data_IF_761440327147
#
_entry.id   IF_761440327147
#
_cell.length_a   1.000
_cell.length_b   1.000
_cell.length_c   1.000
_cell.angle_alpha   90.00
_cell.angle_beta   90.00
_cell.angle_gamma   90.00
#
_symmetry.space_group_name_H-M   'P 1'
#
loop_
_entity.id
_entity.type
_entity.pdbx_description
1 polymer ?
#
# COMPACT_ATOMS: atom_id res chain seq x y z
N UNK A 1 14.61 -3.99 26.99
CA UNK A 1 14.94 -4.48 25.40
C UNK A 1 15.65 -3.28 24.82
N UNK A 2 16.85 -3.06 24.49
CA UNK A 2 17.50 -1.98 23.90
C UNK A 2 17.16 -1.39 22.38
N UNK A 3 17.05 -0.13 22.60
CA UNK A 3 16.21 -0.04 21.09
C UNK A 3 17.03 1.22 20.95
N UNK A 4 16.83 1.68 19.96
CA UNK A 4 17.53 3.23 19.28
C UNK A 4 16.82 3.91 17.64
N UNK A 5 15.80 4.68 18.11
CA UNK A 5 14.96 5.26 17.17
C UNK A 5 15.51 6.20 16.04
N UNK A 6 15.44 6.14 14.90
CA UNK A 6 15.93 7.16 14.07
C UNK A 6 15.05 7.85 13.26
N UNK A 7 15.32 9.43 13.36
CA UNK A 7 14.17 9.99 12.93
C UNK A 7 14.95 11.24 11.96
N UNK A 8 14.67 11.35 10.45
CA UNK A 8 15.28 11.53 9.67
C UNK A 8 16.29 11.01 9.18
N UNK A 9 16.17 9.57 8.04
CA UNK A 9 17.34 8.80 8.06
C UNK A 9 17.04 9.29 6.29
N UNK A 10 18.00 8.93 5.48
CA UNK A 10 18.16 9.22 4.12
C UNK A 10 17.12 8.14 3.48
N UNK A 11 16.58 8.46 1.95
CA UNK A 11 15.22 8.26 1.85
C UNK A 11 15.45 6.52 1.33
N UNK A 12 16.51 6.06 1.37
CA UNK A 12 16.47 4.56 0.99
C UNK A 12 16.64 3.52 2.21
N UNK A 13 17.26 4.05 3.31
CA UNK A 13 16.78 4.05 4.76
C UNK A 13 15.72 3.82 5.37
N UNK A 14 14.82 4.89 4.56
CA UNK A 14 13.30 5.08 4.70
C UNK A 14 12.58 3.96 4.47
N UNK A 15 12.93 3.92 3.14
CA UNK A 15 12.09 2.68 2.06
C UNK A 15 12.29 1.55 2.39
N UNK A 16 13.40 1.09 2.95
CA UNK A 16 14.02 -0.03 3.26
C UNK A 16 13.61 -0.69 4.63
N UNK A 17 12.93 0.56 5.60
CA UNK A 17 12.43 0.28 6.98
C UNK A 17 11.26 -0.23 6.71
N UNK A 18 10.37 0.40 5.66
CA UNK A 18 8.91 0.11 5.23
C UNK A 18 8.75 -1.30 4.57
N UNK A 19 9.72 -1.41 3.52
CA UNK A 19 9.64 -2.71 2.68
C UNK A 19 9.53 -4.09 3.55
N UNK A 20 8.31 -5.12 2.74
CA UNK A 20 8.76 -6.31 3.63
C UNK A 20 10.10 -7.08 3.22
N UNK A 21 10.55 -7.86 4.16
CA UNK A 21 11.68 -8.35 4.01
C UNK A 21 11.29 -9.57 4.92
N UNK A 22 11.85 -11.30 4.91
CA UNK A 22 11.96 -11.87 5.54
C UNK A 22 12.44 -11.95 6.72
N UNK A 23 12.01 -12.26 8.10
CA UNK A 23 13.12 -12.98 9.00
C UNK A 23 14.63 -13.01 9.05
N UNK A 24 15.04 -12.24 9.67
CA UNK A 24 16.98 -12.25 9.40
C UNK A 24 17.22 -12.21 8.30
N UNK A 25 16.53 -11.53 7.94
CA UNK A 25 17.21 -10.34 6.99
C UNK A 25 17.37 -8.44 7.08
N UNK A 26 18.68 -8.29 7.33
CA UNK A 26 18.94 -7.02 7.75
C UNK A 26 18.44 -5.60 6.40
N UNK A 27 17.36 -4.84 7.14
CA UNK A 27 17.09 -3.88 6.66
C UNK A 27 18.03 -2.71 5.92
N UNK A 28 18.67 -2.74 6.81
CA UNK A 28 20.09 -1.63 6.44
C UNK A 28 20.92 -2.22 5.11
N UNK A 29 21.32 -3.89 4.67
CA UNK A 29 21.54 -4.24 4.06
C UNK A 29 20.66 -3.89 2.37
N UNK A 30 19.25 -4.10 2.59
CA UNK A 30 18.62 -3.74 2.10
C UNK A 30 18.60 -2.70 1.13
N UNK A 31 18.89 -1.68 2.00
CA UNK A 31 19.25 0.24 2.01
C UNK A 31 20.18 0.01 1.06
N UNK A 32 21.20 -1.01 1.45
CA UNK A 32 22.64 -0.78 1.23
C UNK A 32 22.43 -0.98 -0.75
N UNK A 33 21.75 -2.46 -0.52
CA UNK A 33 21.32 -3.31 -1.59
C UNK A 33 20.68 -2.14 -2.82
N UNK A 34 19.59 -1.25 -2.33
CA UNK A 34 19.17 -0.54 -3.28
C UNK A 34 19.79 0.70 -3.76
N UNK A 35 20.66 1.42 -3.10
CA UNK A 35 21.63 2.86 -2.85
C UNK A 35 23.25 1.37 -4.05
N UNK A 36 23.29 0.33 -3.74
CA UNK A 36 24.68 -0.13 -4.40
C UNK A 36 26.02 0.31 -3.74
N UNK A 37 25.82 0.60 -2.26
CA UNK A 37 26.45 1.25 -1.33
C UNK A 37 26.46 0.72 -0.04
N UNK A 38 26.97 0.39 0.99
CA UNK A 38 26.68 -0.02 2.20
C UNK A 38 26.12 1.49 2.91
N UNK A 39 25.10 0.96 3.92
CA UNK A 39 24.82 2.53 4.94
C UNK A 39 26.04 2.53 5.85
N UNK A 40 26.48 4.41 5.90
CA UNK A 40 27.41 4.50 6.87
C UNK A 40 26.60 4.47 8.34
N UNK A 41 27.39 3.36 9.01
CA UNK A 41 26.66 3.30 10.72
C UNK A 41 27.46 3.87 11.39
N UNK A 42 27.16 3.98 12.64
CA UNK A 42 27.88 4.76 13.89
C UNK A 42 27.23 4.10 15.15
N UNK A 43 28.08 3.97 16.14
CA UNK A 43 27.76 3.22 17.17
C UNK A 43 26.95 3.95 18.05
N UNK A 44 25.80 3.76 18.67
CA UNK A 44 24.45 4.59 19.84
C UNK A 44 25.43 4.86 20.88
N UNK A 45 25.12 5.69 21.88
CA UNK A 45 26.10 6.28 23.01
C UNK A 45 25.79 5.78 23.86
N UNK A 46 24.77 4.96 24.32
CA UNK A 46 23.94 4.31 25.43
C UNK A 46 23.64 3.02 25.62
N UNK A 47 23.58 2.53 24.32
CA UNK A 47 23.07 0.98 23.62
C UNK A 47 24.12 0.27 22.67
N UNK A 48 24.38 -1.00 22.62
CA UNK A 48 24.84 -1.60 22.03
C UNK A 48 24.39 -1.71 20.93
N UNK A 49 24.08 -0.70 19.82
CA UNK A 49 23.36 -1.03 18.94
C UNK A 49 24.34 0.41 17.97
N UNK A 50 24.16 0.11 16.34
CA UNK A 50 24.54 0.81 15.31
C UNK A 50 23.60 1.50 14.45
N UNK A 51 23.78 2.88 14.58
CA UNK A 51 22.58 3.33 13.71
C UNK A 51 22.99 4.66 12.91
N UNK A 52 22.56 4.70 11.90
CA UNK A 52 22.99 5.29 10.67
C UNK A 52 23.63 6.96 11.02
N UNK A 53 24.72 7.06 10.48
CA UNK A 53 25.28 7.73 10.35
C UNK A 53 25.19 9.62 10.38
N UNK A 54 24.08 9.44 9.22
CA UNK A 54 23.48 10.12 8.65
C UNK A 54 22.33 11.18 9.29
N UNK A 55 21.84 10.43 9.99
CA UNK A 55 20.64 10.37 10.81
C UNK A 55 20.37 11.81 11.54
N UNK A 56 19.61 12.47 11.26
CA UNK A 56 18.92 13.67 11.78
C UNK A 56 18.72 13.64 13.14
N UNK A 57 18.11 13.02 13.67
CA UNK A 57 17.89 12.64 15.32
C UNK A 57 18.47 11.00 15.25
N UNK A 58 18.73 10.72 16.54
CA UNK A 58 18.72 9.24 17.13
C UNK A 58 17.92 9.40 18.75
N UNK A 59 17.27 8.66 19.17
CA UNK A 59 16.80 8.55 20.44
C UNK A 59 17.02 7.02 21.00
N UNK A 60 17.89 7.16 21.86
CA UNK A 60 18.60 5.91 22.31
C UNK A 60 18.02 5.61 24.17
N UNK A 61 17.13 4.26 24.06
CA UNK A 61 17.14 3.72 25.12
C UNK A 61 16.78 2.25 25.74
N UNK A 62 15.76 1.80 26.46
CA UNK A 62 15.12 0.56 26.59
C UNK A 62 13.91 0.38 26.97
N UNK A 63 12.91 -0.31 26.06
CA UNK A 63 11.70 -1.02 26.76
C UNK A 63 11.79 -1.69 27.69
N UNK A 64 11.18 -0.63 28.68
CA UNK A 64 10.64 -1.56 30.07
C UNK A 64 9.83 -2.60 29.97
N UNK A 65 10.27 -3.98 30.65
CA UNK A 65 9.77 -5.06 30.62
C UNK A 65 8.59 -5.03 31.48
N UNK A 66 6.98 -5.30 31.45
CA UNK A 66 6.09 -5.30 31.87
C UNK A 66 5.50 -4.33 31.86
N UNK A 67 6.33 -3.24 31.67
CA UNK A 67 5.83 -1.24 31.96
C UNK A 67 4.47 -1.09 30.97
N UNK A 68 3.64 -0.62 30.88
CA UNK A 68 2.83 -0.01 29.81
C UNK A 68 1.87 1.06 30.10
N UNK A 69 2.00 1.74 29.39
CA UNK A 69 1.00 3.10 29.60
C UNK A 69 0.07 3.67 28.73
N UNK A 70 -1.32 3.81 28.80
CA UNK A 70 -2.23 4.59 27.59
C UNK A 70 -1.24 5.46 26.96
N UNK A 71 -1.58 5.37 25.78
CA UNK A 71 -0.98 6.38 24.25
C UNK A 71 -2.44 6.43 23.61
N UNK A 72 -2.25 7.94 23.54
CA UNK A 72 -3.44 8.38 22.08
C UNK A 72 -4.10 9.19 23.06
N UNK A 73 -5.68 9.66 22.94
CA UNK A 73 -5.60 9.31 21.39
C UNK A 73 -5.04 9.70 20.05
N UNK A 74 -4.71 9.06 19.32
CA UNK A 74 -3.66 9.49 18.45
C UNK A 74 -4.15 8.96 16.94
N UNK A 75 -4.52 9.31 15.90
CA UNK A 75 -5.36 9.57 14.70
C UNK A 75 -4.15 8.27 14.01
N UNK A 76 -4.73 7.44 13.59
CA UNK A 76 -4.40 6.04 12.72
C UNK A 76 -4.76 6.13 11.64
N UNK A 77 -3.78 5.35 10.43
CA UNK A 77 -4.00 5.07 8.99
C UNK A 77 -5.21 4.49 8.43
N UNK A 78 -6.44 4.31 9.25
CA UNK A 78 -7.38 4.50 9.00
C UNK A 78 -9.01 5.91 8.92
N UNK A 79 -8.31 6.57 9.52
CA UNK A 79 -8.83 8.10 9.31
C UNK A 79 -9.05 8.02 11.18
N UNK A 80 -9.38 7.33 12.02
CA UNK A 80 -10.21 7.40 12.95
C UNK A 80 -9.01 7.31 14.32
N UNK A 81 -9.52 8.32 15.36
CA UNK A 81 -8.41 8.18 16.66
C UNK A 81 -8.69 6.59 17.33
N UNK A 82 -7.30 6.11 18.22
CA UNK A 82 -7.35 5.10 18.91
C UNK A 82 -6.68 5.05 20.60
N UNK A 83 -6.87 4.20 20.79
CA UNK A 83 -5.87 4.27 22.49
C UNK A 83 -5.45 2.70 22.61
N UNK A 84 -3.99 3.02 23.06
CA UNK A 84 -3.82 1.50 23.34
C UNK A 84 -2.88 1.21 24.13
N UNK A 85 -3.00 0.43 24.80
CA UNK A 85 -1.70 0.53 26.08
C UNK A 85 -0.27 0.06 25.29
N UNK A 86 0.54 0.72 25.12
CA UNK A 86 1.72 0.59 24.66
C UNK A 86 2.84 0.31 25.69
N UNK A 87 4.03 -0.58 25.21
CA UNK A 87 5.07 -0.71 25.97
C UNK A 87 5.95 0.79 26.23
N UNK A 88 6.43 1.05 27.73
CA UNK A 88 7.39 2.24 28.08
C UNK A 88 8.86 1.94 27.37
N UNK A 89 9.07 3.26 26.92
CA UNK A 89 10.68 3.71 26.44
C UNK A 89 11.16 4.12 27.27
N UNK A 90 12.61 3.84 28.41
CA UNK A 90 13.13 5.00 29.19
C UNK A 90 14.09 5.25 28.46
N UNK A 91 14.21 6.63 28.04
CA UNK A 91 14.84 7.22 27.19
C UNK A 91 16.57 7.33 28.12
N UNK A 92 17.43 7.10 27.13
CA UNK A 92 18.72 7.51 27.93
C UNK A 92 19.73 8.50 27.55
N UNK A 93 19.46 8.75 26.06
CA UNK A 93 19.90 9.28 24.95
C UNK A 93 19.31 10.02 24.17
N UNK A 94 19.76 11.29 23.53
CA UNK A 94 18.60 12.13 22.10
C UNK A 94 20.08 12.44 21.41
N UNK A 95 20.49 12.08 20.75
CA UNK A 95 21.50 13.00 19.71
C UNK A 95 20.91 13.28 18.20
N UNK A 96 21.59 14.60 17.81
CA UNK A 96 20.93 15.11 16.63
C UNK A 96 22.23 16.39 15.57
N UNK A 97 22.54 16.17 14.88
CA UNK A 97 23.07 16.97 14.09
C UNK A 97 22.92 18.73 14.64
N UNK A 98 23.75 19.20 13.94
CA UNK A 98 23.20 21.14 14.16
C UNK A 98 22.37 21.18 13.36
N UNK A 99 21.34 21.81 13.86
CA UNK A 99 20.16 22.24 13.15
C UNK A 99 19.21 21.40 12.51
N UNK A 100 18.61 19.93 13.41
CA UNK A 100 18.23 19.33 12.66
C UNK A 100 16.33 19.47 12.22
N UNK A 101 16.06 18.03 11.16
CA UNK A 101 15.18 18.12 10.46
C UNK A 101 14.47 16.98 11.35
N UNK A 102 13.08 17.67 11.70
CA UNK A 102 12.36 16.79 12.25
C UNK A 102 11.36 16.08 11.19
N UNK A 103 11.48 14.73 10.59
CA UNK A 103 10.61 14.36 9.40
C UNK A 103 9.60 13.68 10.81
N UNK A 104 8.53 14.28 10.65
CA UNK A 104 7.19 13.55 10.65
C UNK A 104 6.30 13.04 9.26
N UNK A 105 5.23 12.57 9.79
CA UNK A 105 4.40 11.65 8.56
C UNK A 105 3.00 11.96 9.22
N UNK A 106 2.07 12.36 8.55
CA UNK A 106 0.55 12.91 9.17
C UNK A 106 -0.46 11.78 8.36
N UNK A 107 -1.01 10.93 9.59
CA UNK A 107 -1.03 9.32 9.23
C UNK A 107 -2.84 9.75 8.04
N UNK A 108 -3.25 8.75 7.73
CA UNK A 108 -4.37 8.49 6.32
C UNK A 108 -4.41 9.37 5.44
N UNK A 109 -3.19 10.48 5.58
CA UNK A 109 -2.75 11.18 4.07
C UNK A 109 -1.83 10.54 3.04
N UNK A 110 -1.74 10.78 1.78
CA UNK A 110 -0.56 10.23 1.25
C UNK A 110 0.80 10.64 1.87
N UNK A 111 0.98 10.83 2.84
CA UNK A 111 2.31 10.85 3.48
C UNK A 111 2.38 9.48 3.69
N UNK A 112 1.63 8.91 4.52
CA UNK A 112 2.10 7.73 5.03
C UNK A 112 1.12 6.63 3.38
N UNK A 113 -0.16 6.81 3.08
CA UNK A 113 -0.50 5.91 2.10
C UNK A 113 0.53 5.60 1.23
N UNK A 114 1.50 6.24 0.98
CA UNK A 114 2.73 6.17 -0.05
C UNK A 114 3.47 5.18 0.35
N UNK A 115 3.52 5.26 1.42
CA UNK A 115 4.76 4.48 2.04
C UNK A 115 4.44 2.74 2.01
N UNK A 116 3.07 2.66 2.21
CA UNK A 116 2.28 1.77 2.67
C UNK A 116 1.82 0.62 1.36
N UNK A 117 1.68 1.63 0.40
CA UNK A 117 1.24 1.17 -1.22
C UNK A 117 2.52 0.58 -1.66
N UNK A 118 3.73 1.48 -1.32
CA UNK A 118 4.86 0.96 -1.93
C UNK A 118 5.00 -0.26 -0.82
N UNK A 119 5.27 -0.35 -0.11
CA UNK A 119 5.66 -1.65 0.89
C UNK A 119 4.85 -3.05 0.96
N UNK A 120 4.14 -2.84 0.75
CA UNK A 120 2.82 -3.99 0.50
C UNK A 120 2.35 -4.03 -0.95
N UNK A 121 1.99 -3.33 -2.12
CA UNK A 121 1.62 -3.64 -3.22
C UNK A 121 2.40 -4.33 -4.31
N UNK A 122 4.06 -4.17 -4.08
CA UNK A 122 4.68 -5.19 -4.72
C UNK A 122 4.69 -6.13 -4.83
N UNK A 123 4.96 -6.48 -3.29
CA UNK A 123 5.09 -8.17 -3.01
C UNK A 123 3.59 -8.69 -3.05
N UNK A 124 2.46 -8.08 -2.60
CA UNK A 124 1.24 -8.49 -2.91
C UNK A 124 0.88 -8.99 -4.29
N UNK A 125 1.27 -8.20 -5.64
CA UNK A 125 0.96 -7.69 -6.89
C UNK A 125 2.17 -9.42 -7.22
N UNK A 126 3.30 -9.32 -6.76
CA UNK A 126 3.92 -10.58 -7.31
C UNK A 126 3.36 -12.34 -6.51
N UNK A 127 2.80 -12.00 -5.29
CA UNK A 127 2.32 -13.22 -4.36
C UNK A 127 1.46 -13.39 -5.73
N UNK A 128 0.37 -12.36 -5.93
CA UNK A 128 -1.04 -13.06 -6.54
C UNK A 128 -0.73 -13.49 -8.05
N UNK A 129 0.29 -12.74 -8.83
CA UNK A 129 0.73 -13.17 -10.28
C UNK A 129 1.54 -14.55 -9.82
N UNK A 130 1.87 -15.05 -8.78
CA UNK A 130 2.41 -16.58 -9.00
C UNK A 130 1.15 -17.61 -8.74
N UNK A 131 0.04 -17.52 -8.19
CA UNK A 131 -1.01 -18.15 -7.88
C UNK A 131 -2.13 -18.05 -8.62
N UNK A 132 -2.30 -16.57 -9.33
CA UNK A 132 -3.10 -16.64 -10.65
C UNK A 132 -2.29 -15.69 -11.60
N UNK A 133 -1.78 -16.64 -12.66
CA UNK A 133 -0.97 -15.35 -13.93
C UNK A 133 -1.12 -14.54 -14.74
N UNK A 134 -3.07 -14.97 -14.68
CA UNK A 134 -3.58 -13.68 -15.37
C UNK A 134 -3.78 -12.32 -15.06
N UNK A 135 -3.16 -12.00 -13.73
CA UNK A 135 -3.45 -10.89 -12.76
C UNK A 135 -2.20 -9.80 -13.46
N UNK A 136 -2.44 -8.65 -14.16
CA UNK A 136 -1.82 -7.66 -14.70
C UNK A 136 -1.27 -6.41 -14.23
N UNK A 137 -1.71 -6.26 -12.77
CA UNK A 137 -1.95 -5.35 -11.93
C UNK A 137 -2.54 -5.03 -10.95
N UNK A 138 -1.63 -4.48 -9.92
CA UNK A 138 -3.04 -4.31 -8.56
C UNK A 138 -2.70 -2.63 -7.78
N UNK A 139 -4.17 -2.50 -7.99
CA UNK A 139 -3.58 -0.87 -6.76
C UNK A 139 -4.98 -0.93 -5.87
N UNK A 140 -4.19 -0.45 -4.91
CA UNK A 140 -5.18 -0.72 -3.47
C UNK A 140 -5.53 1.23 -3.25
N UNK A 141 -7.11 1.32 -3.28
CA UNK A 141 -7.46 2.26 -3.74
C UNK A 141 -6.84 3.46 -2.79
N UNK A 142 -6.58 4.47 -3.09
CA UNK A 142 -6.07 5.88 -2.03
C UNK A 142 -7.15 6.04 -1.24
N UNK A 143 -6.86 6.83 -0.09
CA UNK A 143 -7.83 6.68 1.18
C UNK A 143 -8.53 5.77 2.21
N UNK A 144 -8.18 4.48 1.64
CA UNK A 144 -8.96 3.47 1.93
C UNK A 144 -7.81 2.91 3.08
N UNK A 145 -6.94 3.11 3.47
CA UNK A 145 -5.85 2.30 4.05
C UNK A 145 -5.73 0.91 3.48
N UNK A 146 -5.42 0.75 2.10
CA UNK A 146 -5.48 -0.83 1.79
C UNK A 146 -6.88 -1.34 1.67
N UNK A 147 -7.62 -0.94 2.40
CA UNK A 147 -9.17 -1.80 2.57
C UNK A 147 -9.36 -2.42 0.89
N UNK A 148 -9.20 -1.86 0.46
CA UNK A 148 -9.96 -2.03 -1.11
C UNK A 148 -8.70 -1.55 -2.16
N UNK A 149 -9.38 -2.84 -3.13
CA UNK A 149 -8.35 -3.12 -4.13
C UNK A 149 -9.13 -3.26 -5.36
N UNK A 150 -8.01 -2.94 -5.99
CA UNK A 150 -8.37 -3.32 -8.08
C UNK A 150 -7.42 -3.65 -8.67
N UNK A 151 -8.04 -5.08 -8.84
CA UNK A 151 -7.01 -5.68 -9.81
C UNK A 151 -7.34 -5.86 -11.64
N UNK A 152 -6.19 -5.50 -12.09
CA UNK A 152 -6.86 -5.72 -13.72
C UNK A 152 -6.32 -7.55 -13.82
N UNK A 153 -7.42 -7.74 -14.47
CA UNK A 153 -6.85 -9.31 -15.44
C UNK A 153 -6.60 -9.51 -16.48
N UNK A 154 -6.26 -10.15 -17.20
CA UNK A 154 -6.19 -10.21 -18.81
C UNK A 154 -6.11 -12.23 -19.12
N UNK A 155 -6.82 -12.55 -20.08
CA UNK A 155 -6.97 -13.85 -20.35
C UNK A 155 -7.50 -14.94 -19.99
N UNK A 156 -8.16 -14.40 -18.36
CA UNK A 156 -8.88 -15.63 -17.08
C UNK A 156 -10.42 -15.98 -17.67
N UNK A 157 -10.64 -17.47 -17.64
CA UNK A 157 -12.17 -17.21 -17.40
C UNK A 157 -12.77 -17.10 -16.05
N UNK A 158 -14.26 -17.03 -16.43
CA UNK A 158 -14.81 -16.80 -14.71
C UNK A 158 -14.74 -17.00 -13.55
N UNK A 159 -14.22 -18.32 -13.58
CA UNK A 159 -13.67 -18.92 -12.56
C UNK A 159 -12.21 -18.46 -11.83
N UNK A 160 -11.63 -18.23 -12.78
CA UNK A 160 -10.43 -17.76 -12.44
C UNK A 160 -10.70 -16.22 -12.45
N UNK A 161 -11.20 -15.17 -13.11
CA UNK A 161 -11.20 -14.22 -12.33
C UNK A 161 -11.84 -14.19 -10.65
N UNK A 162 -13.09 -14.95 -10.39
CA UNK A 162 -13.25 -15.32 -9.42
C UNK A 162 -11.95 -15.62 -7.94
N UNK A 163 -11.50 -16.30 -8.35
CA UNK A 163 -10.32 -16.98 -7.94
C UNK A 163 -9.05 -16.02 -7.32
N UNK A 164 -8.82 -14.53 -8.38
CA UNK A 164 -8.08 -13.56 -8.29
C UNK A 164 -8.82 -13.18 -7.51
N UNK A 165 -9.59 -12.62 -7.39
CA UNK A 165 -10.63 -11.61 -6.50
C UNK A 165 -10.64 -12.66 -4.84
N UNK A 166 -10.45 -13.57 -4.53
CA UNK A 166 -10.51 -13.91 -3.83
C UNK A 166 -9.22 -14.23 -2.98
N UNK A 167 -7.58 -14.78 -3.96
CA UNK A 167 -6.63 -14.40 -3.16
C UNK A 167 -6.45 -12.96 -2.80
N UNK A 168 -6.91 -12.15 -4.05
CA UNK A 168 -7.02 -10.57 -3.42
C UNK A 168 -7.19 -10.53 -2.12
N UNK A 169 -8.73 -11.15 -1.77
CA UNK A 169 -8.84 -10.72 -0.41
C UNK A 169 -8.05 -11.56 0.67
N UNK A 170 -7.26 -12.09 0.68
CA UNK A 170 -6.67 -13.32 1.30
C UNK A 170 -4.95 -12.89 1.43
N UNK A 171 -4.71 -11.78 0.23
CA UNK A 171 -3.05 -11.61 0.63
C UNK A 171 -2.70 -10.64 1.94
N UNK A 172 -3.95 -10.00 2.42
CA UNK A 172 -3.84 -9.22 3.60
C UNK A 172 -4.70 -8.81 4.13
N UNK A 173 -4.88 -9.20 5.74
CA UNK A 173 -6.86 -9.59 6.64
C UNK A 173 -7.15 -7.68 6.41
N UNK A 174 -6.22 -7.26 5.96
CA UNK A 174 -7.21 -5.49 5.95
C UNK A 174 -8.29 -5.51 4.54
N UNK A 175 -7.59 -6.33 3.53
CA UNK A 175 -8.28 -6.03 2.28
C UNK A 175 -9.78 -6.37 2.66
N UNK A 176 -10.54 -5.57 2.57
CA UNK A 176 -12.06 -6.34 2.72
C UNK A 176 -12.87 -5.92 1.09
N UNK A 177 -12.58 -5.39 -0.04
CA UNK A 177 -12.96 -5.14 -1.22
C UNK A 177 -12.33 -5.49 -1.85
N UNK A 178 -12.64 -5.95 -2.82
CA UNK A 178 -11.98 -6.35 -3.88
C UNK A 178 -12.34 -6.22 -5.33
N UNK A 179 -11.94 -5.20 -6.74
CA UNK A 179 -12.59 -5.42 -7.88
C UNK A 179 -11.88 -5.69 -9.25
N UNK A 180 -12.27 -6.45 -9.75
CA UNK A 180 -12.08 -7.07 -10.99
C UNK A 180 -11.61 -6.28 -12.02
N UNK A 181 -11.20 -5.48 -13.10
CA UNK A 181 -11.07 -5.45 -14.46
C UNK A 181 -10.83 -5.58 -15.55
N UNK A 182 -10.92 -5.56 -16.34
CA UNK A 182 -10.27 -5.79 -18.12
C UNK A 182 -9.02 -4.55 -18.24
N UNK A 183 -7.80 -4.86 -18.71
CA UNK A 183 -6.43 -3.95 -19.13
C UNK A 183 -6.95 -2.65 -19.93
N UNK A 184 -8.68 -2.33 -20.37
CA UNK A 184 -8.85 -1.24 -21.13
C UNK A 184 -9.36 -0.39 -19.76
N UNK A 185 -9.27 -0.57 -18.52
CA UNK A 185 -9.24 0.19 -17.64
C UNK A 185 -8.14 0.71 -17.11
N UNK A 186 -8.26 1.96 -16.55
CA UNK A 186 -6.75 2.38 -15.89
C UNK A 186 -7.22 2.01 -14.22
N UNK A 187 -6.92 1.22 -13.58
CA UNK A 187 -7.11 0.90 -12.43
C UNK A 187 -6.88 2.17 -11.31
N UNK A 188 -5.66 3.19 -11.67
CA UNK A 188 -5.58 4.01 -10.76
C UNK A 188 -6.26 5.36 -11.24
N UNK A 189 -7.20 5.27 -12.19
CA UNK A 189 -8.56 6.50 -12.37
C UNK A 189 -9.83 5.48 -11.78
N UNK A 190 -10.17 6.09 -10.42
CA UNK A 190 -11.41 5.54 -9.67
C UNK A 190 -12.87 5.50 -10.90
N UNK A 191 -12.65 6.70 -11.13
CA UNK A 191 -13.60 7.19 -12.67
C UNK A 191 -14.39 6.27 -13.42
N UNK A 192 -12.88 5.46 -13.69
CA UNK A 192 -12.77 4.64 -14.84
C UNK A 192 -13.35 3.49 -14.12
N UNK A 193 -12.46 2.88 -12.91
CA UNK A 193 -13.15 1.62 -12.77
C UNK A 193 -14.57 1.45 -11.94
N UNK A 194 -15.27 2.71 -11.57
CA UNK A 194 -16.83 2.84 -11.50
C UNK A 194 -17.20 2.58 -12.94
N UNK A 195 -17.22 3.22 -13.57
CA UNK A 195 -17.28 2.82 -15.07
C UNK A 195 -17.43 1.73 -15.73
N UNK A 196 -16.48 1.11 -15.60
CA UNK A 196 -16.30 -0.60 -15.64
C UNK A 196 -17.82 -1.35 -14.98
N UNK A 197 -17.75 -0.79 -13.80
CA UNK A 197 -18.36 -1.35 -12.35
C UNK A 197 -19.92 -0.96 -13.09
N UNK A 198 -20.12 0.28 -13.67
CA UNK A 198 -21.64 0.87 -13.83
C UNK A 198 -21.69 -0.43 -14.95
N UNK A 199 -21.18 -0.33 -15.88
CA UNK A 199 -21.65 -0.69 -17.41
C UNK A 199 -21.35 -2.17 -17.69
N UNK A 200 -20.41 -3.01 -16.70
CA UNK A 200 -20.33 -4.86 -17.05
C UNK A 200 -20.80 -5.22 -15.71
N UNK A 201 -20.80 -4.70 -14.69
CA UNK A 201 -20.76 -5.52 -13.26
C UNK A 201 -22.53 -6.28 -13.07
N UNK A 202 -22.93 -7.28 -12.86
CA UNK A 202 -24.76 -7.78 -12.74
C UNK A 202 -24.38 -7.81 -11.64
N UNK A 203 -25.17 -7.44 -10.62
CA UNK A 203 -24.85 -7.59 -8.85
C UNK A 203 -25.12 -8.98 -8.40
N UNK A 204 -26.39 -9.30 -9.04
CA UNK A 204 -26.78 -10.64 -8.38
C UNK A 204 -25.46 -11.95 -8.96
N UNK A 205 -24.89 -11.43 -9.48
CA UNK A 205 -23.94 -12.88 -10.60
C UNK A 205 -22.37 -12.50 -10.66
N UNK A 206 -22.40 -11.10 -10.12
CA UNK A 206 -20.97 -11.00 -10.08
C UNK A 206 -20.33 -10.29 -8.75
N UNK A 207 -21.31 -10.26 -7.92
CA UNK A 207 -20.94 -9.88 -6.90
C UNK A 207 -20.60 -11.21 -5.73
N UNK A 208 -20.24 -11.18 -4.77
CA UNK A 208 -20.09 -11.92 -3.68
C UNK A 208 -19.53 -11.79 -2.32
N UNK A 209 -20.32 -11.66 -1.35
CA UNK A 209 -20.15 -11.47 0.21
C UNK A 209 -19.59 -12.45 0.90
N UNK A 210 -18.80 -12.72 1.75
CA UNK A 210 -17.78 -14.08 2.27
C UNK A 210 -18.28 -13.15 3.76
N UNK A 211 -18.89 -13.77 4.77
CA UNK A 211 -18.78 -13.40 5.70
C UNK A 211 -17.90 -13.82 7.09
N UNK A 212 -17.97 -13.91 7.75
CA UNK A 212 -16.91 -14.66 8.71
C UNK A 212 -15.73 -14.56 8.06
N UNK A 213 -14.90 -13.69 7.62
CA UNK A 213 -13.00 -13.61 7.07
C UNK A 213 -12.52 -12.95 8.37
N UNK A 214 -11.27 -13.41 8.16
CA UNK A 214 -10.15 -12.34 8.84
C UNK A 214 -10.17 -10.82 8.42
N UNK A 215 -10.80 -10.08 9.78
CA UNK A 215 -10.42 -8.96 9.72
C UNK A 215 -8.97 -8.30 10.36
N UNK A 216 -8.92 -7.08 9.95
CA UNK A 216 -7.88 -5.93 11.05
C UNK A 216 -8.64 -5.71 12.21
N UNK A 217 -7.58 -5.41 12.77
CA UNK A 217 -6.88 -4.63 14.26
C UNK A 217 -7.78 -3.53 14.26
N UNK A 218 -7.31 -2.67 13.52
CA UNK A 218 -7.49 -1.46 13.04
C UNK A 218 -9.04 -1.08 12.42
N UNK A 219 -9.95 -1.93 11.79
CA UNK A 219 -10.70 -2.16 11.16
C UNK A 219 -11.96 -1.46 11.99
N UNK A 220 -12.12 -0.48 12.34
CA UNK A 220 -13.14 0.07 13.11
C UNK A 220 -14.64 -0.72 13.05
N UNK A 221 -15.26 -1.49 12.11
CA UNK A 221 -16.12 -2.00 11.49
C UNK A 221 -15.83 -3.57 12.21
N UNK A 222 -14.80 -4.15 11.98
CA UNK A 222 -14.96 -5.05 12.43
C UNK A 222 -14.98 -5.76 13.54
N UNK A 223 -15.48 -6.94 14.11
CA UNK A 223 -16.09 -7.41 15.41
C UNK A 223 -14.66 -8.24 15.58
N UNK A 224 -14.73 -7.75 17.21
CA UNK A 224 -13.37 -8.35 17.95
C UNK A 224 -14.25 -9.74 18.34
N UNK A 225 -13.35 -10.79 17.91
CA UNK A 225 -13.63 -11.79 18.71
C UNK A 225 -12.61 -13.09 19.93
N UNK A 226 -12.61 -13.75 20.67
CA UNK A 226 -12.40 -14.24 21.46
C UNK A 226 -11.07 -14.72 21.49
N UNK A 227 -9.71 -13.77 21.45
CA UNK A 227 -8.27 -14.21 20.79
C UNK A 227 -7.96 -12.90 20.12
N UNK A 228 -6.79 -13.51 19.55
CA UNK A 228 -5.74 -11.98 18.95
C UNK A 228 -6.86 -12.39 17.31
N UNK A 229 -7.87 -12.62 17.04
CA UNK A 229 -8.26 -12.59 15.83
C UNK A 229 -9.78 -11.90 15.85
N UNK A 230 -9.52 -10.93 14.61
CA UNK A 230 -10.45 -10.03 14.07
C UNK A 230 -11.55 -10.50 13.27
N UNK A 231 -12.74 -10.19 12.87
CA UNK A 231 -13.79 -10.99 11.79
C UNK A 231 -14.34 -9.56 11.05
N UNK A 232 -14.49 -9.78 9.91
CA UNK A 232 -15.49 -8.73 9.02
C UNK A 232 -15.67 -9.58 8.27
N UNK A 233 -16.89 -9.01 7.35
CA UNK A 233 -17.43 -9.33 6.15
C UNK A 233 -16.11 -8.74 5.25
N UNK A 234 -16.32 -9.46 3.80
CA UNK A 234 -15.42 -9.21 2.86
C UNK A 234 -16.54 -9.16 1.30
N UNK A 235 -16.05 -8.18 0.28
CA UNK A 235 -16.63 -8.43 -1.07
C UNK A 235 -16.05 -8.47 -2.34
N UNK A 236 -16.04 -9.77 -3.00
CA UNK A 236 -16.07 -9.36 -4.38
C UNK A 236 -16.58 -8.48 -5.46
N UNK A 237 -16.49 -8.50 -6.21
CA UNK A 237 -16.99 -7.51 -7.64
C UNK A 237 -16.38 -7.15 -8.71
N UNK A 238 -16.56 -8.28 -9.54
CA UNK A 238 -16.67 -8.50 -10.82
C UNK A 238 -16.67 -7.32 -11.71
N UNK A 239 -16.06 -6.54 -12.06
CA UNK A 239 -16.35 -5.68 -13.24
C UNK A 239 -15.68 -5.94 -14.62
N UNK A 240 -15.34 -7.39 -14.77
CA UNK A 240 -14.90 -7.46 -16.18
C UNK A 240 -15.93 -7.82 -17.12
N UNK A 241 -15.58 -7.67 -18.43
CA UNK A 241 -16.47 -7.96 -19.79
C UNK A 241 -17.03 -9.40 -19.54
N UNK A 242 -18.49 -8.87 -19.16
CA UNK A 242 -19.19 -10.18 -19.06
C UNK A 242 -19.45 -11.04 -20.60
N UNK A 243 -20.01 -11.68 -20.78
CA UNK A 243 -20.40 -12.50 -22.55
C UNK A 243 -21.41 -11.97 -23.38
N UNK A 244 -21.21 -11.75 -24.41
CA UNK A 244 -21.51 -11.37 -25.39
C UNK A 244 -20.92 -11.65 -26.74
N UNK A 245 -21.91 -10.93 -27.96
CA UNK A 245 -21.20 -11.03 -29.39
C UNK A 245 -20.34 -9.91 -29.51
N UNK A 246 -18.86 -10.29 -30.19
CA UNK A 246 -17.76 -9.48 -30.85
C UNK A 246 -18.36 -8.04 -30.67
N UNK A 247 -17.77 -6.94 -30.13
CA UNK A 247 -17.83 -5.54 -30.08
C UNK A 247 -18.72 -5.37 -29.49
N UNK A 248 -19.73 -6.16 -28.29
CA UNK A 248 -20.74 -5.52 -27.04
C UNK A 248 -19.92 -4.57 -26.06
N UNK A 249 -18.98 -5.38 -25.74
CA UNK A 249 -18.11 -4.14 -24.66
C UNK A 249 -16.39 -3.54 -25.25
N UNK A 250 -16.66 -3.25 -26.42
CA UNK A 250 -15.82 -2.79 -27.42
C UNK A 250 -15.65 -1.08 -26.73
N UNK A 251 -14.70 -0.64 -25.62
CA UNK A 251 -14.71 0.63 -25.29
C UNK A 251 -14.45 1.78 -26.50
N UNK A 252 -15.28 2.63 -26.22
CA UNK A 252 -15.15 3.94 -27.73
C UNK A 252 -13.41 4.59 -27.69
N UNK A 253 -13.01 4.71 -28.41
CA UNK A 253 -11.50 5.33 -28.33
C UNK A 253 -11.42 5.66 -30.13
N UNK A 254 -10.39 7.12 -29.90
CA UNK A 254 -10.52 7.57 -31.18
C UNK A 254 -9.43 6.61 -31.86
N UNK A 255 -9.13 6.99 -33.54
CA UNK A 255 -8.46 6.46 -33.90
C UNK A 255 -6.82 6.23 -34.05
N UNK A 256 -6.02 5.43 -34.05
CA UNK A 256 -5.02 5.64 -34.11
C UNK A 256 -4.31 6.91 -35.25
N UNK A 257 -5.03 7.34 -36.21
CA UNK A 257 -4.35 8.49 -36.99
C UNK A 257 -5.24 9.49 -36.79
N UNK A 258 -6.23 9.33 -35.76
CA UNK A 258 -6.44 10.69 -34.98
C UNK A 258 -5.64 11.35 -34.12
N UNK A 259 -4.97 10.07 -32.94
CA UNK A 259 -4.40 10.16 -31.77
C UNK A 259 -2.97 10.86 -32.09
N UNK A 260 -2.49 10.17 -33.28
CA UNK A 260 -1.07 10.60 -33.64
C UNK A 260 -1.30 12.24 -34.04
N UNK A 261 -2.21 12.44 -35.25
CA UNK A 261 -2.24 13.79 -35.76
C UNK A 261 -2.66 14.93 -34.97
N UNK A 262 -3.74 14.85 -33.93
CA UNK A 262 -3.66 15.60 -32.65
C UNK A 262 -2.21 15.64 -31.25
N UNK A 263 -1.66 14.58 -31.66
CA UNK A 263 -0.22 14.28 -30.85
C UNK A 263 0.74 15.45 -31.51
N UNK A 264 0.72 15.49 -33.03
CA UNK A 264 1.40 16.59 -33.72
C UNK A 264 1.12 17.72 -34.04
N UNK A 265 -0.39 18.30 -33.42
CA UNK A 265 -0.39 19.28 -33.74
C UNK A 265 0.01 19.97 -32.34
N UNK A 266 -0.60 19.33 -30.93
CA UNK A 266 -0.16 19.46 -29.45
C UNK A 266 1.37 19.91 -29.89
N UNK A 267 2.05 19.20 -29.83
CA UNK A 267 3.53 19.92 -30.02
C UNK A 267 3.96 20.73 -30.75
N UNK A 268 3.23 20.93 -32.33
CA UNK A 268 3.39 22.26 -33.03
C UNK A 268 3.12 23.52 -31.81
N UNK A 269 1.74 23.76 -31.29
CA UNK A 269 1.42 24.71 -30.20
C UNK A 269 2.44 24.87 -29.23
N UNK A 270 2.84 23.88 -28.30
CA UNK A 270 3.63 23.85 -27.13
C UNK A 270 5.12 24.48 -28.35
N UNK A 271 5.65 23.88 -28.93
CA UNK A 271 7.16 24.22 -29.91
C UNK A 271 6.57 25.87 -29.53
N UNK A 272 5.47 25.99 -31.08
CA UNK A 272 5.43 27.36 -31.06
C UNK A 272 5.47 28.56 -29.89
N UNK A 273 4.68 28.00 -28.70
CA UNK A 273 5.05 29.06 -27.64
C UNK A 273 6.19 29.45 -26.89
N UNK A 274 7.25 28.51 -27.11
CA UNK A 274 8.92 29.05 -26.73
C UNK A 274 9.42 30.26 -27.22
N UNK A 275 8.89 31.27 -28.16
CA UNK A 275 9.21 31.74 -29.06
C UNK A 275 8.37 33.63 -28.80
N UNK A 276 8.23 34.09 -27.74
CA UNK A 276 7.91 34.97 -27.02
C UNK A 276 7.95 35.82 -26.00
#
# INVERSE_FOLDING_TARGET
>A
LEVAIVIGADPLTLLASVVWAPQGIDKLAVAGGLRQEPVKLVKARTVDLEVPAEAEMVIEGRILPGVREEEGPFGESTGYYFTYKNPVIEVTALTMRHDPVYQALLPWTLDEETLVDMAFGVKALQDLRRLVPGIRDLHFVPGTCGSHAVVAVEGLNPAQVREALLQTLLINPQVKMAIAVDPDVNIYDLAEVHWAMATRLQAHQDTMILPGMQGSSIDPSAESTPGPVWMSSKIILDATRGPGEPGKFTRITPSSEAMVKAGEIWHNLVAGQGGR
#
